data_IF_241821722701
#
_entry.id   IF_241821722701
#
_cell.length_a   1.000
_cell.length_b   1.000
_cell.length_c   1.000
_cell.angle_alpha   90.00
_cell.angle_beta   90.00
_cell.angle_gamma   90.00
#
_symmetry.space_group_name_H-M   'P 1'
#
loop_
_entity.id
_entity.type
_entity.pdbx_description
1 polymer ?
#
# COMPACT_ATOMS: atom_id res chain seq x y z
N UNK A 1 62.57 31.56 -20.36
CA UNK A 1 63.35 31.63 -19.24
C UNK A 1 62.42 32.76 -18.64
N UNK A 2 61.66 33.25 -17.65
CA UNK A 2 60.83 34.16 -16.70
C UNK A 2 59.40 33.42 -16.66
N UNK A 3 58.95 32.43 -15.68
CA UNK A 3 58.03 32.32 -15.09
C UNK A 3 58.12 31.20 -13.83
N UNK A 4 59.36 30.96 -13.39
CA UNK A 4 59.75 30.17 -12.57
C UNK A 4 59.93 30.90 -11.17
N UNK A 5 59.49 32.38 -10.60
CA UNK A 5 59.76 33.04 -9.98
C UNK A 5 58.83 33.86 -9.01
N UNK A 6 57.75 32.93 -9.01
CA UNK A 6 56.53 33.96 -8.29
C UNK A 6 56.58 32.48 -7.11
N UNK A 7 57.02 31.47 -7.23
CA UNK A 7 56.32 30.30 -6.17
C UNK A 7 57.01 30.52 -5.22
N UNK A 8 58.03 31.67 -4.33
CA UNK A 8 58.81 31.50 -3.49
C UNK A 8 58.96 32.60 -2.44
N UNK A 9 57.82 33.48 -2.38
CA UNK A 9 57.81 34.59 -1.54
C UNK A 9 56.23 34.39 -0.56
N UNK A 10 55.61 33.55 -0.57
CA UNK A 10 54.57 33.50 0.62
C UNK A 10 54.65 32.15 1.89
N UNK A 11 56.03 32.22 1.72
CA UNK A 11 56.70 30.96 2.87
C UNK A 11 57.37 31.93 4.16
N UNK A 12 56.53 32.61 4.96
CA UNK A 12 56.98 32.93 6.25
C UNK A 12 55.37 33.72 6.67
N UNK A 13 54.94 33.56 8.20
CA UNK A 13 54.31 33.95 9.10
C UNK A 13 52.90 33.46 9.03
N UNK A 14 52.96 32.35 9.61
CA UNK A 14 51.89 32.37 10.50
C UNK A 14 52.09 30.90 11.56
N UNK A 15 52.75 30.87 12.67
CA UNK A 15 53.11 30.23 13.75
C UNK A 15 52.07 30.52 14.79
N UNK A 16 51.17 30.19 15.42
CA UNK A 16 50.46 30.28 16.56
C UNK A 16 49.61 29.03 16.80
N UNK A 17 50.17 28.68 17.93
CA UNK A 17 49.99 27.89 19.32
C UNK A 17 48.58 26.50 18.67
N UNK A 18 49.22 25.31 19.33
CA UNK A 18 48.91 24.27 19.58
C UNK A 18 48.32 24.22 21.31
N UNK A 19 47.02 24.32 21.52
CA UNK A 19 46.20 24.19 23.04
C UNK A 19 45.93 22.71 22.69
N UNK A 20 45.95 21.90 23.47
CA UNK A 20 45.33 20.41 23.41
C UNK A 20 43.76 20.60 24.42
N UNK A 21 42.67 20.32 23.35
CA UNK A 21 41.61 20.46 24.22
C UNK A 21 41.53 19.18 25.23
N UNK A 22 41.87 18.80 25.80
CA UNK A 22 41.06 17.92 27.60
C UNK A 22 39.79 17.96 27.07
N UNK A 23 39.22 16.94 26.40
CA UNK A 23 37.73 16.59 26.43
C UNK A 23 37.98 15.87 28.17
N UNK A 24 36.91 16.48 28.98
CA UNK A 24 36.68 15.61 30.48
C UNK A 24 35.82 14.28 30.12
N UNK A 25 36.15 13.15 30.32
CA UNK A 25 35.01 12.33 30.67
C UNK A 25 34.06 12.57 31.88
N UNK A 26 33.11 12.99 31.81
CA UNK A 26 31.89 12.87 32.50
C UNK A 26 31.84 10.61 33.03
N UNK A 27 32.43 10.89 33.51
CA UNK A 27 31.97 9.40 35.12
C UNK A 27 30.53 9.41 35.20
N UNK A 28 29.40 8.54 34.69
CA UNK A 28 28.36 8.54 35.16
C UNK A 28 28.55 8.35 36.51
N UNK A 29 27.79 9.39 37.85
CA UNK A 29 27.70 9.10 39.07
C UNK A 29 27.02 8.13 39.15
N UNK A 30 26.94 7.07 40.26
CA UNK A 30 26.52 5.99 40.40
C UNK A 30 25.48 7.03 41.25
N UNK A 31 24.06 6.97 41.67
CA UNK A 31 23.51 7.53 42.93
C UNK A 31 23.35 6.33 43.68
N UNK A 32 23.70 5.61 44.50
CA UNK A 32 23.02 5.10 46.04
C UNK A 32 21.51 5.14 46.35
N UNK A 33 20.92 3.92 45.42
CA UNK A 33 19.66 3.60 46.13
C UNK A 33 19.35 3.04 47.02
N UNK A 34 18.60 4.09 48.28
CA UNK A 34 18.39 3.22 49.62
C UNK A 34 17.74 2.50 49.05
N UNK A 35 17.59 1.66 50.46
CA UNK A 35 17.21 -0.05 51.05
C UNK A 35 16.01 0.38 50.79
N UNK A 36 15.09 -0.52 49.57
CA UNK A 36 13.66 -0.76 50.09
C UNK A 36 13.38 -1.63 51.09
N UNK A 37 12.13 -0.92 51.90
CA UNK A 37 11.30 -1.26 53.02
C UNK A 37 10.81 -2.87 52.54
N UNK A 38 10.57 -4.24 53.06
CA UNK A 38 9.87 -5.36 52.65
C UNK A 38 7.86 -4.67 52.64
N UNK A 39 7.70 -4.40 52.06
CA UNK A 39 6.09 -4.24 51.79
C UNK A 39 5.71 -6.18 51.46
N UNK A 40 4.71 -6.03 52.39
CA UNK A 40 3.89 -7.70 52.50
C UNK A 40 3.23 -7.88 51.54
N UNK A 41 3.38 -9.42 50.93
CA UNK A 41 2.35 -9.50 49.98
C UNK A 41 1.20 -9.54 50.41
N UNK A 42 0.42 -9.17 49.36
CA UNK A 42 -1.38 -9.87 49.09
C UNK A 42 -0.89 -11.19 48.76
N UNK A 43 -1.95 -12.26 49.74
CA UNK A 43 -1.96 -13.45 49.14
C UNK A 43 -3.32 -13.05 48.44
N UNK A 44 -2.63 -13.28 47.05
CA UNK A 44 -3.99 -13.65 45.82
C UNK A 44 -4.04 -14.81 45.69
N UNK A 45 -5.31 -15.34 46.17
CA UNK A 45 -6.24 -17.09 45.77
C UNK A 45 -5.91 -16.86 44.25
N UNK A 46 -5.38 -18.27 44.18
CA UNK A 46 -5.19 -18.49 43.07
C UNK A 46 -6.69 -19.07 42.04
N UNK A 47 -7.18 -18.39 41.38
CA UNK A 47 -8.48 -17.90 40.33
C UNK A 47 -8.12 -19.26 38.93
N UNK A 48 -9.16 -20.23 39.09
CA UNK A 48 -8.68 -21.79 38.44
C UNK A 48 -8.83 -20.92 36.79
N UNK A 49 -8.05 -22.04 35.82
CA UNK A 49 -7.98 -21.44 34.52
C UNK A 49 -9.34 -21.81 34.43
N UNK A 50 -10.08 -20.30 33.35
CA UNK A 50 -10.89 -20.53 32.33
C UNK A 50 -10.47 -21.56 30.82
N UNK A 51 -10.89 -22.59 30.87
CA UNK A 51 -10.34 -22.86 29.61
C UNK A 51 -11.90 -22.38 28.71
N UNK A 52 -11.38 -21.62 28.29
CA UNK A 52 -11.94 -20.42 26.89
C UNK A 52 -10.87 -20.65 25.81
N UNK A 53 -11.25 -21.62 24.90
CA UNK A 53 -10.66 -21.82 23.51
C UNK A 53 -10.10 -20.12 23.52
N UNK A 54 -8.86 -19.69 23.66
CA UNK A 54 -8.01 -18.84 22.64
C UNK A 54 -8.56 -18.47 21.41
N UNK A 55 -9.32 -17.64 21.22
CA UNK A 55 -9.09 -17.14 19.34
C UNK A 55 -8.03 -17.44 18.70
N UNK A 56 -7.33 -18.29 17.85
CA UNK A 56 -6.87 -18.72 16.88
C UNK A 56 -6.27 -16.83 16.60
N UNK A 57 -5.65 -16.65 16.65
CA UNK A 57 -4.69 -15.23 16.13
C UNK A 57 -3.82 -15.86 14.49
N UNK A 58 -5.33 -16.21 13.87
CA UNK A 58 -4.78 -16.16 12.29
C UNK A 58 -2.95 -15.34 12.34
N UNK A 59 -1.97 -16.03 12.00
CA UNK A 59 -0.64 -15.28 11.84
C UNK A 59 -1.51 -14.19 10.31
N UNK A 60 -0.75 -12.65 11.06
CA UNK A 60 -1.19 -11.76 9.78
C UNK A 60 -0.06 -12.34 8.64
N UNK A 61 -1.24 -12.41 7.39
CA UNK A 61 -0.45 -12.77 6.14
C UNK A 61 0.49 -11.21 5.79
N UNK A 62 1.66 -11.33 6.54
CA UNK A 62 2.58 -10.55 6.42
C UNK A 62 2.76 -9.87 4.43
N UNK A 63 2.51 -10.59 3.81
CA UNK A 63 2.92 -10.38 2.74
C UNK A 63 1.58 -9.61 1.80
N UNK A 64 0.25 -10.49 2.25
CA UNK A 64 -1.05 -9.97 1.46
C UNK A 64 -0.54 -10.70 0.00
N UNK A 65 -1.20 -10.27 -0.79
CA UNK A 65 -1.45 -10.34 -2.23
C UNK A 65 0.06 -10.30 -2.83
N UNK A 66 1.17 -9.59 -2.25
CA UNK A 66 2.54 -9.35 -2.50
C UNK A 66 3.62 -10.37 -2.81
N UNK A 67 2.93 -11.78 -1.82
CA UNK A 67 3.61 -12.99 -1.73
C UNK A 67 4.18 -13.29 -3.31
N UNK A 68 3.57 -13.83 -3.73
CA UNK A 68 3.49 -14.29 -5.46
C UNK A 68 4.34 -13.60 -5.83
N UNK A 69 4.60 -12.73 -5.92
CA UNK A 69 5.34 -11.45 -6.51
C UNK A 69 6.59 -11.44 -6.26
N UNK A 70 6.62 -11.49 -5.07
CA UNK A 70 8.47 -11.57 -4.09
C UNK A 70 8.92 -12.71 -4.37
N UNK A 71 8.18 -13.81 -4.26
CA UNK A 71 8.37 -15.27 -5.31
C UNK A 71 9.09 -15.24 -6.30
N UNK A 72 8.04 -15.01 -7.40
CA UNK A 72 8.62 -14.86 -8.69
C UNK A 72 10.09 -13.65 -8.78
N UNK A 73 10.01 -12.90 -8.11
CA UNK A 73 11.50 -11.86 -7.93
C UNK A 73 12.05 -12.31 -7.62
N UNK A 74 12.30 -13.33 -6.48
CA UNK A 74 13.44 -13.97 -6.05
C UNK A 74 14.22 -14.98 -6.80
N UNK A 75 12.79 -15.76 -7.57
CA UNK A 75 13.34 -17.11 -8.58
C UNK A 75 13.84 -15.90 -9.40
N UNK A 76 13.24 -15.20 -9.85
CA UNK A 76 13.78 -14.16 -11.55
C UNK A 76 15.19 -14.10 -11.56
N UNK A 77 15.51 -13.71 -10.35
CA UNK A 77 16.76 -12.87 -9.75
C UNK A 77 18.04 -13.88 -9.54
N UNK A 78 17.62 -14.99 -8.59
CA UNK A 78 18.20 -16.34 -8.83
C UNK A 78 18.46 -17.27 -10.13
N UNK A 79 17.89 -16.93 -11.01
CA UNK A 79 17.84 -17.62 -12.67
C UNK A 79 18.78 -16.14 -13.58
N UNK A 80 18.66 -15.13 -13.23
CA UNK A 80 19.50 -14.14 -13.84
C UNK A 80 21.18 -14.25 -13.14
N UNK A 81 21.21 -14.19 -11.62
CA UNK A 81 22.47 -14.36 -11.89
C UNK A 81 22.95 -15.42 -12.11
N UNK A 82 21.73 -16.77 -12.22
CA UNK A 82 22.84 -17.96 -13.01
C UNK A 82 22.92 -18.20 -14.19
N UNK A 83 21.92 -17.26 -15.24
CA UNK A 83 22.37 -17.22 -16.38
C UNK A 83 23.84 -16.28 -16.63
N UNK A 84 24.19 -15.34 -15.66
CA UNK A 84 25.17 -14.30 -16.24
C UNK A 84 26.55 -14.69 -15.24
N UNK A 85 26.58 -15.26 -14.27
CA UNK A 85 27.64 -15.64 -12.75
C UNK A 85 27.63 -17.00 -12.94
N UNK A 86 26.81 -18.23 -13.51
CA UNK A 86 26.90 -19.04 -13.37
C UNK A 86 26.51 -19.90 -12.20
N UNK A 87 27.22 -20.88 -11.67
CA UNK A 87 27.31 -21.48 -10.07
C UNK A 87 27.15 -20.39 -9.18
N UNK A 88 28.10 -19.39 -9.17
CA UNK A 88 28.73 -18.89 -8.41
C UNK A 88 28.22 -17.73 -7.93
N UNK A 89 27.66 -17.09 -6.40
CA UNK A 89 27.53 -15.76 -6.10
C UNK A 89 27.98 -15.31 -5.94
N UNK A 90 27.93 -13.71 -5.70
CA UNK A 90 28.92 -12.26 -5.22
C UNK A 90 29.22 -12.65 -4.02
N UNK A 91 30.41 -11.36 -3.49
CA UNK A 91 29.92 -11.37 -1.92
C UNK A 91 28.92 -11.13 -1.38
N UNK A 92 28.68 -10.76 -0.25
CA UNK A 92 27.39 -10.69 -0.03
C UNK A 92 26.15 -10.95 -0.22
N UNK A 93 25.71 -11.98 -1.06
CA UNK A 93 24.36 -12.92 -1.64
C UNK A 93 24.36 -13.42 -0.51
N UNK A 94 22.74 -13.19 0.20
CA UNK A 94 22.42 -13.82 0.69
C UNK A 94 21.33 -14.95 0.48
N UNK A 95 20.68 -15.03 -0.57
CA UNK A 95 20.08 -16.15 -1.41
C UNK A 95 19.24 -16.86 -0.54
N UNK A 96 18.04 -15.82 0.80
CA UNK A 96 17.25 -16.28 1.31
C UNK A 96 16.01 -16.22 0.22
N UNK A 97 15.58 -18.05 1.25
CA UNK A 97 14.38 -18.65 0.37
C UNK A 97 13.12 -18.65 1.17
N UNK A 98 13.08 -18.42 2.65
CA UNK A 98 12.29 -18.69 3.78
C UNK A 98 11.18 -17.42 3.41
N UNK A 99 10.07 -17.95 2.98
CA UNK A 99 9.20 -17.28 3.05
C UNK A 99 8.47 -17.18 3.91
N UNK A 100 8.92 -17.25 5.41
CA UNK A 100 8.21 -16.80 6.41
C UNK A 100 9.33 -15.53 7.29
N UNK A 101 10.23 -15.63 6.57
CA UNK A 101 10.70 -14.14 6.99
C UNK A 101 10.45 -12.99 6.98
N UNK A 102 10.51 -11.99 7.55
CA UNK A 102 9.73 -10.84 8.04
C UNK A 102 10.23 -9.97 6.61
N UNK A 103 11.98 -10.38 6.74
CA UNK A 103 12.64 -9.58 6.36
C UNK A 103 13.22 -10.05 4.72
N UNK A 104 12.54 -10.75 4.38
CA UNK A 104 13.08 -11.39 2.61
C UNK A 104 12.69 -10.30 1.85
N UNK A 105 11.35 -9.54 1.52
CA UNK A 105 11.73 -8.02 0.86
C UNK A 105 13.27 -7.42 0.90
N UNK A 106 14.06 -7.17 2.05
CA UNK A 106 15.06 -6.50 2.04
C UNK A 106 16.27 -7.63 1.78
N UNK A 107 15.71 -8.44 2.05
CA UNK A 107 16.95 -9.42 1.58
C UNK A 107 17.25 -10.01 0.34
N UNK A 108 15.90 -9.84 -0.45
CA UNK A 108 15.88 -9.94 -2.09
C UNK A 108 16.30 -8.82 -2.73
N UNK A 109 16.25 -7.30 -1.90
CA UNK A 109 16.37 -6.29 -2.74
C UNK A 109 18.08 -6.01 -2.40
N UNK A 110 18.81 -6.24 -1.20
CA UNK A 110 20.14 -6.43 -0.81
C UNK A 110 20.57 -7.29 -2.31
N UNK A 111 20.54 -8.45 -2.59
CA UNK A 111 20.84 -9.46 -3.74
C UNK A 111 20.69 -8.50 -5.07
N UNK A 112 19.66 -7.85 -5.47
CA UNK A 112 19.67 -7.32 -6.65
C UNK A 112 20.16 -6.35 -6.52
N UNK A 113 20.92 -5.50 -5.86
CA UNK A 113 21.47 -4.31 -5.30
C UNK A 113 23.05 -4.80 -5.92
N UNK A 114 23.14 -6.38 -5.19
CA UNK A 114 24.49 -7.11 -4.86
C UNK A 114 24.94 -7.23 -6.90
N UNK A 115 23.48 -8.11 -6.97
CA UNK A 115 23.87 -8.46 -8.61
C UNK A 115 24.15 -7.23 -9.20
N UNK A 116 23.35 -6.01 -9.63
CA UNK A 116 23.70 -5.26 -10.12
C UNK A 116 24.85 -4.54 -10.20
N UNK A 117 25.58 -4.28 -9.10
CA UNK A 117 27.05 -4.32 -8.92
C UNK A 117 27.73 -4.72 -9.45
N UNK A 118 27.53 -6.12 -9.53
CA UNK A 118 28.27 -7.24 -10.34
C UNK A 118 28.48 -6.98 -11.61
N UNK A 119 27.15 -6.81 -12.17
CA UNK A 119 27.32 -6.94 -14.02
C UNK A 119 27.60 -4.98 -14.42
N UNK A 120 26.79 -4.45 -13.59
CA UNK A 120 27.24 -3.35 -13.74
C UNK A 120 28.04 -2.03 -13.47
N UNK A 121 28.74 -2.33 -12.42
CA UNK A 121 29.68 -1.53 -11.81
C UNK A 121 29.20 -1.35 -10.49
N UNK A 122 30.07 -0.29 -9.36
CA UNK A 122 28.90 -0.20 -8.07
C UNK A 122 28.85 1.22 -8.20
N UNK A 123 28.96 1.97 -9.23
CA UNK A 123 27.98 3.33 -9.35
C UNK A 123 26.92 3.31 -10.95
N UNK A 124 26.53 2.48 -11.37
CA UNK A 124 26.29 2.26 -13.00
C UNK A 124 24.59 1.55 -12.32
N UNK A 125 23.61 2.45 -12.68
CA UNK A 125 22.50 1.54 -12.38
C UNK A 125 21.38 1.60 -13.96
N UNK A 126 20.44 1.22 -14.24
CA UNK A 126 19.82 1.00 -15.31
C UNK A 126 18.75 2.40 -15.53
N UNK A 127 18.55 3.19 -16.27
CA UNK A 127 17.55 4.23 -16.07
C UNK A 127 16.20 4.01 -15.98
N UNK A 128 15.72 4.85 -14.69
CA UNK A 128 14.37 4.31 -14.26
C UNK A 128 14.46 3.87 -12.52
N UNK A 129 15.91 3.35 -12.33
CA UNK A 129 16.24 2.47 -10.93
C UNK A 129 15.47 3.38 -9.92
N UNK A 130 14.46 2.36 -9.15
CA UNK A 130 14.05 2.99 -8.23
C UNK A 130 14.90 3.01 -7.11
N UNK A 131 15.71 1.74 -6.58
CA UNK A 131 16.43 1.10 -5.57
C UNK A 131 16.18 0.95 -4.66
N UNK A 132 16.48 1.18 -3.38
CA UNK A 132 15.70 0.81 -1.49
C UNK A 132 15.18 2.29 -1.18
N UNK A 133 13.75 2.10 -1.53
CA UNK A 133 13.51 3.14 -0.96
C UNK A 133 12.05 2.82 0.18
N UNK A 134 11.82 3.18 1.32
CA UNK A 134 11.29 2.89 2.40
C UNK A 134 9.82 2.74 1.87
N UNK A 135 9.07 2.47 1.92
CA UNK A 135 7.72 2.07 2.04
C UNK A 135 6.68 0.88 2.24
N UNK A 136 5.64 0.48 2.14
CA UNK A 136 5.06 -0.60 2.39
C UNK A 136 5.92 -1.62 1.64
N UNK A 137 5.05 -2.96 2.21
CA UNK A 137 5.51 -3.92 1.81
C UNK A 137 5.62 -4.41 0.19
N UNK A 138 4.39 -3.87 0.19
CA UNK A 138 3.99 -4.06 -1.66
C UNK A 138 4.55 -3.50 -2.38
N UNK A 139 4.51 -1.81 -2.31
CA UNK A 139 5.45 -1.38 -2.79
C UNK A 139 6.81 -1.56 -3.03
N UNK A 140 7.76 -1.96 -1.86
CA UNK A 140 9.03 -2.38 -1.80
C UNK A 140 8.91 -3.78 -2.89
N UNK A 141 7.79 -4.43 -2.77
CA UNK A 141 8.08 -6.01 -3.69
C UNK A 141 7.74 -5.62 -4.79
N UNK A 142 6.96 -4.34 -5.89
CA UNK A 142 6.84 -3.91 -6.95
C UNK A 142 8.15 -3.41 -7.00
N UNK A 143 8.27 -2.44 -6.55
CA UNK A 143 10.13 -1.55 -6.49
C UNK A 143 11.17 -2.99 -6.96
N UNK A 144 11.07 -4.18 -6.51
CA UNK A 144 12.02 -5.55 -6.35
C UNK A 144 12.00 -5.62 -8.05
N UNK A 145 10.82 -5.88 -8.04
CA UNK A 145 10.43 -6.47 -9.34
C UNK A 145 10.69 -5.80 -10.70
N UNK A 146 10.64 -4.12 -10.94
CA UNK A 146 10.49 -3.34 -11.36
C UNK A 146 11.83 -3.22 -12.11
N UNK A 147 12.58 -3.02 -11.27
CA UNK A 147 14.44 -2.86 -11.09
C UNK A 147 15.00 -4.38 -11.45
N UNK A 148 14.05 -5.40 -11.24
CA UNK A 148 14.87 -6.20 -11.64
C UNK A 148 14.54 -6.99 -13.37
N UNK A 149 13.36 -6.54 -13.30
CA UNK A 149 13.46 -6.32 -15.39
C UNK A 149 14.02 -5.53 -15.89
N UNK A 150 14.60 -4.21 -15.21
CA UNK A 150 15.45 -3.24 -15.98
C UNK A 150 17.18 -3.46 -15.96
N UNK A 151 17.23 -4.22 -14.67
CA UNK A 151 18.50 -4.95 -14.86
C UNK A 151 18.45 -5.92 -15.68
N UNK A 152 17.27 -6.56 -16.13
CA UNK A 152 17.42 -7.84 -17.28
C UNK A 152 17.69 -7.24 -18.82
N UNK A 153 16.57 -6.31 -18.80
CA UNK A 153 16.81 -5.48 -19.88
C UNK A 153 18.22 -4.92 -20.43
N UNK A 154 19.00 -4.47 -19.39
CA UNK A 154 20.44 -3.40 -19.30
C UNK A 154 21.57 -4.80 -19.91
N UNK A 155 21.04 -6.09 -19.36
CA UNK A 155 22.41 -6.95 -19.42
C UNK A 155 22.36 -8.08 -20.29
N UNK A 156 20.64 -8.15 -20.64
CA UNK A 156 20.14 -9.66 -21.81
C UNK A 156 19.80 -8.77 -23.11
N UNK A 157 20.05 -9.55 -23.98
CA UNK A 157 19.54 -9.23 -25.67
C UNK A 157 17.95 -8.89 -25.28
N UNK A 158 17.37 -7.61 -26.37
CA UNK A 158 16.20 -7.18 -26.17
C UNK A 158 15.49 -8.86 -26.78
N UNK A 159 14.08 -8.25 -26.19
CA UNK A 159 13.22 -9.80 -26.37
C UNK A 159 13.74 -11.39 -25.73
N UNK A 160 14.64 -11.49 -24.91
CA UNK A 160 15.76 -12.55 -24.19
C UNK A 160 14.87 -12.70 -22.57
N UNK A 161 14.86 -13.40 -22.68
CA UNK A 161 14.80 -13.59 -20.96
C UNK A 161 15.24 -15.19 -20.22
N UNK A 162 15.54 -15.69 -19.63
CA UNK A 162 15.80 -17.07 -19.32
C UNK A 162 14.64 -17.91 -19.30
N UNK A 163 14.62 -19.16 -19.37
CA UNK A 163 14.02 -20.36 -19.47
C UNK A 163 13.40 -20.44 -17.79
N UNK A 164 12.32 -20.13 -17.12
CA UNK A 164 11.59 -20.55 -15.91
C UNK A 164 11.46 -18.72 -15.53
N UNK A 165 11.33 -17.46 -16.29
CA UNK A 165 11.37 -16.62 -15.82
C UNK A 165 9.77 -16.45 -15.66
N UNK A 166 9.44 -15.64 -14.60
CA UNK A 166 8.18 -15.72 -14.19
C UNK A 166 7.56 -14.37 -15.03
N UNK A 167 8.66 -13.58 -14.38
CA UNK A 167 7.97 -11.89 -15.14
C UNK A 167 6.84 -11.46 -13.76
N UNK A 168 6.21 -10.12 -14.32
CA UNK A 168 5.38 -9.39 -13.21
C UNK A 168 4.40 -9.14 -14.36
N UNK A 169 3.63 -8.45 -13.76
CA UNK A 169 2.35 -7.31 -14.63
C UNK A 169 2.85 -6.27 -15.55
N UNK A 170 2.46 -6.11 -16.46
CA UNK A 170 3.09 -5.14 -17.36
C UNK A 170 2.96 -3.86 -16.81
N UNK A 171 2.28 -3.55 -16.09
CA UNK A 171 2.01 -2.42 -14.77
C UNK A 171 3.12 -2.03 -13.78
N UNK A 172 4.10 -3.10 -13.66
CA UNK A 172 5.39 -3.13 -12.95
C UNK A 172 6.76 -2.62 -13.56
N UNK A 173 6.76 -2.60 -14.89
CA UNK A 173 7.52 -2.12 -15.60
C UNK A 173 7.45 -0.67 -15.99
N UNK A 174 6.48 0.29 -15.31
CA UNK A 174 6.09 1.57 -15.22
C UNK A 174 6.42 2.38 -14.14
N UNK A 175 6.88 3.49 -14.37
CA UNK A 175 7.15 4.12 -12.78
C UNK A 175 5.95 4.68 -11.82
N UNK A 176 6.88 4.81 -10.56
CA UNK A 176 6.45 4.55 -9.71
C UNK A 176 4.98 5.36 -9.71
N UNK A 177 5.17 6.46 -9.95
CA UNK A 177 3.90 7.49 -9.92
C UNK A 177 2.36 6.58 -10.58
N UNK A 178 2.69 5.89 -11.77
CA UNK A 178 1.92 5.46 -13.19
C UNK A 178 1.60 4.38 -12.22
N UNK A 179 2.40 3.45 -11.83
CA UNK A 179 2.09 2.40 -10.72
C UNK A 179 1.03 2.22 -9.62
N UNK A 180 1.56 3.61 -9.24
CA UNK A 180 0.42 3.66 -7.88
C UNK A 180 -1.18 4.66 -8.03
N UNK A 181 -0.91 5.26 -9.29
CA UNK A 181 -2.38 5.91 -9.92
C UNK A 181 -3.24 5.18 -10.31
N UNK A 182 -2.41 4.17 -11.42
CA UNK A 182 -3.30 2.83 -11.50
C UNK A 182 -3.84 1.97 -10.60
N UNK A 183 -3.26 2.09 -9.65
CA UNK A 183 -3.91 0.31 -8.70
C UNK A 183 -4.71 1.39 -7.87
N UNK A 184 -4.56 2.56 -7.51
CA UNK A 184 -5.76 3.45 -6.74
C UNK A 184 -6.54 3.43 -7.74
N UNK A 185 -6.90 3.86 -8.34
CA UNK A 185 -7.98 4.09 -9.27
C UNK A 185 -8.70 2.52 -9.95
N UNK A 186 -7.96 1.43 -10.10
CA UNK A 186 -8.54 0.07 -10.38
C UNK A 186 -9.05 -0.51 -8.55
N UNK A 187 -8.54 -0.27 -8.11
CA UNK A 187 -9.08 -0.41 -6.35
C UNK A 187 -10.00 0.13 -5.80
N UNK A 188 -10.22 1.60 -6.58
CA UNK A 188 -11.71 2.07 -5.95
C UNK A 188 -12.45 1.72 -6.99
N UNK A 189 -12.21 0.80 -7.93
CA UNK A 189 -13.40 0.05 -8.55
C UNK A 189 -13.89 1.21 -9.88
N UNK A 190 -13.49 3.09 -10.12
CA UNK A 190 -13.81 3.77 -11.40
C UNK A 190 -13.30 3.16 -12.40
N UNK A 191 -12.07 2.88 -12.67
CA UNK A 191 -11.21 2.88 -13.57
C UNK A 191 -10.51 1.17 -13.99
N UNK A 192 -10.96 0.60 -15.38
CA UNK A 192 -10.47 -0.12 -16.11
C UNK A 192 -9.62 0.11 -17.44
N UNK A 193 -8.42 -0.25 -17.13
CA UNK A 193 -7.27 0.01 -18.31
C UNK A 193 -7.89 -0.69 -19.63
N UNK A 194 -7.72 -0.11 -20.17
CA UNK A 194 -8.04 -0.45 -22.33
C UNK A 194 -6.24 -0.45 -22.38
N UNK A 195 -5.38 0.03 -22.44
CA UNK A 195 -4.42 -0.18 -23.00
C UNK A 195 -3.60 -1.80 -22.95
N UNK A 196 -3.06 -1.91 -24.18
CA UNK A 196 -2.65 -3.13 -24.73
C UNK A 196 -1.63 -3.86 -23.91
N UNK A 197 -1.50 -4.47 -23.00
CA UNK A 197 -0.25 -5.26 -21.51
C UNK A 197 0.93 -5.41 -22.91
N UNK A 198 0.74 -6.10 -23.70
CA UNK A 198 1.73 -6.29 -24.66
C UNK A 198 2.42 -5.76 -26.05
N UNK A 199 1.84 -3.86 -25.48
CA UNK A 199 2.05 -2.75 -26.39
C UNK A 199 3.76 -2.69 -26.07
N UNK A 200 4.83 -2.11 -26.70
CA UNK A 200 5.90 -1.54 -26.18
C UNK A 200 5.63 -0.47 -25.98
N UNK A 201 4.82 -0.03 -25.84
CA UNK A 201 5.02 1.59 -25.48
C UNK A 201 3.41 1.61 -24.54
N UNK A 202 3.51 0.83 -23.69
CA UNK A 202 2.48 0.43 -22.92
C UNK A 202 2.34 1.38 -21.81
N UNK A 203 3.70 1.33 -21.18
CA UNK A 203 3.51 2.55 -19.96
C UNK A 203 3.47 4.26 -20.32
N UNK A 204 3.32 4.26 -21.42
CA UNK A 204 3.02 5.49 -21.93
C UNK A 204 1.66 5.72 -22.07
N UNK A 205 0.96 4.15 -22.38
CA UNK A 205 -0.49 4.32 -23.05
C UNK A 205 -1.29 4.67 -22.04
N UNK A 206 -0.78 3.58 -20.51
CA UNK A 206 -1.37 3.60 -19.51
C UNK A 206 -1.76 4.85 -18.89
N UNK A 207 -0.38 5.37 -18.89
CA UNK A 207 -0.03 6.50 -17.84
C UNK A 207 -1.21 7.49 -18.49
N UNK A 208 -1.36 7.81 -20.00
CA UNK A 208 -2.11 8.58 -20.47
C UNK A 208 -3.65 8.69 -20.25
N UNK A 209 -4.48 7.33 -20.02
CA UNK A 209 -5.23 6.56 -19.77
C UNK A 209 -5.24 7.22 -18.41
N UNK A 210 -4.87 7.16 -17.70
CA UNK A 210 -5.34 7.07 -16.05
C UNK A 210 -5.03 8.12 -15.54
N UNK A 211 -4.11 9.25 -16.39
CA UNK A 211 -4.10 10.96 -16.11
C UNK A 211 -5.03 11.42 -16.72
N UNK A 212 -5.22 11.06 -18.08
CA UNK A 212 -7.15 11.91 -18.67
C UNK A 212 -8.27 11.74 -18.42
N UNK A 213 -8.25 10.27 -17.78
CA UNK A 213 -9.29 9.27 -16.63
C UNK A 213 -9.80 10.86 -15.03
N UNK A 214 -8.55 10.66 -14.34
CA UNK A 214 -7.88 11.42 -13.41
C UNK A 214 -8.62 13.22 -13.92
N UNK A 215 -8.59 13.45 -14.75
CA UNK A 215 -8.38 14.82 -14.92
C UNK A 215 -10.29 15.21 -15.65
N UNK A 216 -10.53 14.09 -16.07
CA UNK A 216 -11.91 14.18 -16.62
C UNK A 216 -13.20 13.98 -15.67
N UNK A 217 -12.93 13.03 -15.02
CA UNK A 217 -13.98 11.89 -14.13
C UNK A 217 -14.10 12.62 -12.90
N UNK A 218 -12.91 12.78 -12.06
CA UNK A 218 -12.57 13.24 -11.01
C UNK A 218 -12.25 14.35 -10.65
N UNK A 219 -10.99 14.86 -11.33
CA UNK A 219 -11.04 16.18 -11.08
C UNK A 219 -11.99 17.28 -11.32
N UNK A 220 -12.60 17.19 -13.11
CA UNK A 220 -13.18 18.16 -13.85
C UNK A 220 -14.81 17.84 -13.26
N UNK A 221 -15.17 16.56 -12.75
CA UNK A 221 -16.35 16.69 -12.32
C UNK A 221 -16.62 16.68 -10.50
N UNK A 222 -17.77 17.50 -10.84
CA UNK A 222 -18.30 18.12 -8.95
C UNK A 222 -18.72 16.86 -8.52
N UNK A 223 -19.29 16.17 -9.03
CA UNK A 223 -20.08 14.28 -8.23
C UNK A 223 -18.89 13.95 -8.47
N UNK A 224 -17.89 13.54 -8.97
CA UNK A 224 -16.85 12.65 -8.37
C UNK A 224 -16.09 12.92 -7.16
N UNK A 225 -16.56 14.39 -6.58
CA UNK A 225 -15.92 14.61 -5.54
C UNK A 225 -16.72 14.87 -4.24
N UNK A 226 -18.20 14.17 -4.23
CA UNK A 226 -19.22 13.70 -3.62
C UNK A 226 -18.78 11.87 -3.73
N UNK A 227 -18.80 11.42 -4.75
CA UNK A 227 -18.22 9.67 -4.44
C UNK A 227 -16.78 9.92 -4.22
N UNK A 228 -16.71 9.54 -2.86
CA UNK A 228 -14.76 9.61 -2.38
C UNK A 228 -13.97 8.50 -2.84
N UNK A 229 -13.68 8.89 -4.29
CA UNK A 229 -11.66 8.29 -4.19
C UNK A 229 -11.13 8.76 -3.16
N UNK A 230 -11.31 9.83 -3.32
CA UNK A 230 -10.13 10.55 -1.40
C UNK A 230 -11.34 11.12 -0.51
N UNK A 231 -12.45 10.87 -0.51
CA UNK A 231 -12.96 11.04 0.87
C UNK A 231 -12.61 9.80 2.11
N UNK A 232 -10.99 10.04 2.04
CA UNK A 232 -10.14 9.65 3.55
C UNK A 232 -10.32 11.28 4.88
N UNK A 233 -11.77 11.40 5.44
CA UNK A 233 -11.59 12.15 6.57
C UNK A 233 -11.21 11.57 7.71
N UNK A 234 -9.67 11.44 8.58
CA UNK A 234 -9.45 11.50 9.57
C UNK A 234 -10.00 12.41 10.68
N UNK A 235 -11.19 13.15 10.60
CA UNK A 235 -11.77 13.79 10.99
C UNK A 235 -13.26 13.72 11.11
N UNK A 236 -13.79 12.31 10.12
CA UNK A 236 -15.12 12.41 10.01
C UNK A 236 -16.20 12.68 11.07
N UNK A 237 -16.94 13.70 11.21
CA UNK A 237 -17.86 14.48 11.68
C UNK A 237 -18.88 13.06 11.88
N UNK A 238 -19.68 12.49 12.67
CA UNK A 238 -20.11 11.53 12.68
C UNK A 238 -21.26 11.51 11.30
N UNK A 239 -21.21 10.57 10.48
CA UNK A 239 -22.11 10.55 9.69
C UNK A 239 -23.47 11.00 9.82
N UNK A 240 -24.58 11.79 9.39
CA UNK A 240 -25.41 12.85 9.85
C UNK A 240 -26.45 11.73 10.00
N UNK A 241 -26.43 10.75 9.01
CA UNK A 241 -27.34 9.51 8.58
C UNK A 241 -26.61 7.92 9.46
N UNK A 242 -27.70 7.72 9.82
CA UNK A 242 -27.13 6.40 10.46
C UNK A 242 -28.20 5.13 10.48
N UNK A 243 -28.00 4.05 10.50
CA UNK A 243 -28.85 2.78 10.49
C UNK A 243 -29.51 3.07 11.83
N UNK A 244 -30.97 3.08 12.38
CA UNK A 244 -31.17 3.02 13.89
C UNK A 244 -31.98 1.74 14.27
N UNK A 245 -31.93 0.63 13.57
CA UNK A 245 -32.58 -0.71 13.86
C UNK A 245 -31.68 -1.88 14.03
N UNK A 246 -31.91 -2.73 15.05
CA UNK A 246 -31.13 -4.16 14.81
C UNK A 246 -31.11 -4.99 13.36
N UNK A 247 -32.09 -4.63 12.75
CA UNK A 247 -32.52 -5.83 11.62
C UNK A 247 -32.42 -4.29 10.22
N UNK A 248 -31.75 -3.53 10.07
CA UNK A 248 -31.89 -2.50 8.91
C UNK A 248 -30.84 -4.05 7.53
N UNK A 249 -31.76 -4.43 6.68
CA UNK A 249 -31.74 -5.19 6.03
C UNK A 249 -31.56 -4.64 4.20
N UNK A 250 -29.92 -5.24 3.89
CA UNK A 250 -29.60 -4.97 2.54
C UNK A 250 -29.82 -5.17 1.40
N UNK A 251 -30.53 -4.73 0.47
CA UNK A 251 -30.18 -5.58 -1.30
C UNK A 251 -29.57 -4.78 -1.90
N UNK A 252 -29.02 -5.60 -3.00
CA UNK A 252 -28.40 -5.01 -4.45
C UNK A 252 -29.08 -4.51 -5.49
N UNK A 253 -31.32 -4.37 -4.95
CA UNK A 253 -31.86 -3.90 -5.84
C UNK A 253 -33.06 -2.93 -5.20
N UNK A 254 -33.62 -2.37 -5.87
CA UNK A 254 -34.85 -1.34 -5.11
C UNK A 254 -36.12 -2.12 -5.17
N UNK A 255 -35.95 -3.45 -5.58
CA UNK A 255 -37.67 -4.48 -5.62
C UNK A 255 -37.11 -5.81 -4.23
N UNK A 256 -35.78 -5.27 -3.37
CA UNK A 256 -35.51 -6.14 -2.34
C UNK A 256 -35.47 -7.42 -2.81
N UNK A 257 -34.94 -7.33 -3.91
CA UNK A 257 -35.01 -8.82 -3.85
C UNK A 257 -33.61 -9.90 -3.94
N UNK A 258 -32.57 -9.13 -4.00
CA UNK A 258 -31.35 -9.65 -3.97
C UNK A 258 -31.06 -9.52 -2.44
N UNK A 259 -31.12 -10.19 -1.35
CA UNK A 259 -30.20 -9.19 -0.06
C UNK A 259 -29.05 -9.90 0.12
N UNK A 260 -28.45 -9.71 0.59
CA UNK A 260 -27.15 -9.07 0.83
C UNK A 260 -26.49 -9.36 2.04
N UNK A 261 -27.50 -8.93 3.10
CA UNK A 261 -26.92 -8.59 4.83
C UNK A 261 -27.68 -8.26 5.83
N UNK A 262 -27.70 -7.57 6.48
CA UNK A 262 -27.87 -7.05 7.83
C UNK A 262 -27.26 -6.09 8.40
N UNK A 263 -27.24 -4.60 7.78
CA UNK A 263 -26.63 -3.74 8.19
C UNK A 263 -26.41 -3.67 9.87
N UNK A 264 -25.13 -3.42 10.69
CA UNK A 264 -25.30 -3.31 12.04
C UNK A 264 -26.08 -2.06 12.38
N UNK A 265 -26.37 -1.72 13.69
CA UNK A 265 -27.44 -0.52 14.16
C UNK A 265 -26.12 0.40 14.36
N UNK A 266 -25.95 2.16 14.12
CA UNK A 266 -24.78 2.86 14.21
C UNK A 266 -24.20 2.35 12.96
N UNK A 267 -24.24 2.09 12.04
CA UNK A 267 -23.45 2.13 11.24
C UNK A 267 -23.80 3.27 10.70
N UNK A 268 -22.72 4.06 10.46
CA UNK A 268 -22.68 5.67 9.33
C UNK A 268 -23.27 5.18 7.52
N UNK A 269 -23.97 5.88 7.48
CA UNK A 269 -24.50 6.07 5.96
C UNK A 269 -24.76 7.21 5.31
N UNK A 270 -24.50 7.53 3.76
CA UNK A 270 -25.12 8.79 3.12
C UNK A 270 -25.96 8.72 2.15
N UNK A 271 -27.67 8.87 2.33
CA UNK A 271 -28.06 8.45 1.53
C UNK A 271 -28.44 9.41 0.29
N UNK A 272 -28.19 8.53 -1.08
CA UNK A 272 -27.93 9.07 -2.05
C UNK A 272 -29.15 9.21 -3.18
N UNK A 273 -29.82 8.12 -3.00
CA UNK A 273 -30.77 8.37 -4.12
C UNK A 273 -32.41 7.35 -3.58
N UNK A 274 -33.08 8.01 -3.72
CA UNK A 274 -34.54 6.77 -3.60
C UNK A 274 -35.14 6.24 -4.80
N UNK A 275 -36.01 4.95 -4.71
CA UNK A 275 -36.98 4.61 -5.33
C UNK A 275 -38.19 5.42 -5.65
N UNK A 276 -38.14 5.35 -6.76
CA UNK A 276 -40.15 6.01 -6.99
C UNK A 276 -40.31 5.53 -7.27
N UNK A 277 -40.69 3.69 -7.16
CA UNK A 277 -42.08 2.94 -7.22
C UNK A 277 -42.75 3.61 -6.02
N UNK A 278 -44.35 3.59 -6.63
CA UNK A 278 -45.33 3.58 -5.08
C UNK A 278 -45.06 3.13 -4.09
N UNK A 279 -44.69 1.81 -4.17
CA UNK A 279 -44.98 0.47 -2.90
C UNK A 279 -43.45 0.75 -2.01
N UNK A 280 -42.45 1.26 -2.93
CA UNK A 280 -41.34 1.22 -2.64
C UNK A 280 -40.50 1.79 -1.73
N UNK A 281 -39.96 2.31 -0.41
CA UNK A 281 -39.13 2.67 0.85
C UNK A 281 -38.25 2.23 0.33
N UNK A 282 -37.20 1.78 -0.52
CA UNK A 282 -35.83 1.55 -0.58
C UNK A 282 -35.51 2.98 -1.11
N UNK A 283 -34.33 3.43 0.02
CA UNK A 283 -33.27 4.26 -0.05
C UNK A 283 -31.87 3.42 -0.55
N UNK A 284 -30.92 4.24 -1.51
CA UNK A 284 -29.47 3.97 -1.89
C UNK A 284 -28.88 4.49 -0.75
N UNK A 285 -28.29 3.69 -0.26
CA UNK A 285 -27.41 4.16 1.26
C UNK A 285 -26.08 3.92 0.65
N UNK A 286 -24.59 5.28 0.96
CA UNK A 286 -23.60 4.51 0.84
C UNK A 286 -22.95 4.64 2.20
N UNK A 287 -21.90 3.51 2.69
CA UNK A 287 -21.00 3.45 3.82
C UNK A 287 -20.14 3.15 3.31
N UNK A 288 -19.12 2.84 4.74
CA UNK A 288 -17.98 2.33 4.44
C UNK A 288 -17.86 0.58 4.18
N UNK A 289 -17.54 0.87 2.66
CA UNK A 289 -17.38 -0.59 1.96
C UNK A 289 -18.27 -1.05 1.36
N UNK A 290 -19.41 -0.09 1.17
CA UNK A 290 -20.96 -0.80 0.75
C UNK A 290 -21.82 0.62 0.06
N UNK A 291 -22.37 -0.05 -0.73
CA UNK A 291 -23.70 0.79 -2.00
C UNK A 291 -24.89 -0.01 -2.32
N UNK A 292 -25.94 0.37 -1.03
CA UNK A 292 -26.58 -1.07 -0.94
C UNK A 292 -28.13 -0.28 -1.03
N UNK A 293 -29.33 -1.05 -1.37
CA UNK A 293 -30.45 -0.37 -1.01
C UNK A 293 -31.28 -0.70 0.26
N UNK A 294 -31.65 0.29 1.17
CA UNK A 294 -32.29 -0.03 2.84
C UNK A 294 -33.43 0.31 2.74
N UNK A 295 -34.34 0.19 3.12
CA UNK A 295 -35.54 0.84 3.69
C UNK A 295 -35.24 1.86 5.00
N UNK A 296 -35.62 3.38 4.33
CA UNK A 296 -35.11 4.16 5.22
C UNK A 296 -36.13 4.46 6.71
N UNK A 297 -36.79 3.67 6.36
CA UNK A 297 -37.26 4.04 7.84
C UNK A 297 -36.83 2.44 9.49
N UNK A 298 -35.51 2.34 8.63
CA UNK A 298 -34.48 1.46 9.09
C UNK A 298 -33.16 2.22 9.53
N UNK A 299 -33.22 3.65 9.27
CA UNK A 299 -32.31 4.79 9.37
C UNK A 299 -33.24 6.36 10.50
N UNK A 300 -32.02 6.85 10.33
CA UNK A 300 -32.46 8.42 11.28
C UNK A 300 -32.37 9.06 10.07
N UNK A 301 -33.27 8.67 8.73
CA UNK A 301 -33.55 10.11 7.84
C UNK A 301 -35.44 10.14 8.11
N UNK A 302 -35.48 11.25 7.97
CA UNK A 302 -36.45 11.92 8.32
C UNK A 302 -37.35 11.65 6.87
N UNK A 303 -38.74 11.61 6.23
CA UNK A 303 -39.40 11.56 5.59
C UNK A 303 -39.40 12.21 4.51
N UNK A 304 -39.34 13.23 4.87
CA UNK A 304 -39.35 14.85 3.79
C UNK A 304 -38.05 14.83 3.66
N UNK A 305 -36.60 14.76 3.88
CA UNK A 305 -35.64 14.01 3.54
C UNK A 305 -35.28 13.45 2.46
N UNK A 306 -35.86 12.41 2.89
CA UNK A 306 -35.94 10.90 1.87
C UNK A 306 -36.60 11.22 0.84
N UNK A 307 -38.30 12.09 0.55
CA UNK A 307 -38.82 12.44 -0.92
C UNK A 307 -37.68 13.27 -1.24
N UNK A 308 -36.77 14.14 -1.18
CA UNK A 308 -36.26 15.15 -1.67
C UNK A 308 -35.30 14.61 -2.34
N UNK A 309 -34.69 13.26 -1.65
CA UNK A 309 -33.82 12.43 -2.94
C UNK A 309 -34.22 12.23 -4.47
N UNK A 310 -32.73 12.27 -5.04
CA UNK A 310 -33.32 12.09 -6.88
C UNK A 310 -33.64 10.15 -6.96
N UNK A 311 -34.21 10.20 -7.64
CA UNK A 311 -34.40 8.98 -8.36
C UNK A 311 -33.27 8.11 -8.62
N UNK A 312 -33.08 7.46 -7.87
CA UNK A 312 -31.71 5.92 -7.88
C UNK A 312 -31.26 5.73 -9.09
N UNK A 313 -32.77 5.29 -10.23
CA UNK A 313 -32.12 4.51 -11.03
C UNK A 313 -31.38 5.51 -12.30
N UNK A 314 -31.13 6.92 -11.75
CA UNK A 314 -30.55 8.21 -12.68
C UNK A 314 -29.58 8.46 -12.73
N UNK A 315 -28.82 7.77 -11.47
CA UNK A 315 -27.55 8.21 -10.70
C UNK A 315 -27.00 7.45 -11.84
N UNK A 316 -26.99 6.12 -12.34
CA UNK A 316 -25.85 5.01 -13.30
C UNK A 316 -25.16 4.29 -12.05
N UNK A 317 -25.52 4.39 -10.91
CA UNK A 317 -24.14 3.52 -9.77
C UNK A 317 -24.74 2.25 -10.12
N UNK A 318 -23.80 1.56 -9.64
CA UNK A 318 -24.53 -0.01 -9.47
C UNK A 318 -24.28 -0.51 -8.30
N UNK A 319 -25.23 -0.83 -7.48
CA UNK A 319 -24.73 -1.40 -6.06
C UNK A 319 -23.96 -2.77 -5.73
N UNK A 320 -23.08 -2.40 -5.06
CA UNK A 320 -22.42 -3.84 -4.20
C UNK A 320 -22.43 -3.37 -2.72
N UNK A 321 -21.80 -5.17 -2.43
CA UNK A 321 -21.63 -4.94 -0.68
C UNK A 321 -20.39 -5.72 -1.08
N UNK A 322 -19.39 -4.61 -0.32
CA UNK A 322 -17.85 -5.21 0.05
C UNK A 322 -17.24 -5.51 2.02
N UNK A 323 -18.52 -4.50 2.18
CA UNK A 323 -18.35 -4.72 4.08
C UNK A 323 -18.77 -6.29 5.11
N UNK A 324 -17.86 -6.42 5.53
CA UNK A 324 -18.03 -7.86 6.54
C UNK A 324 -19.48 -8.10 6.78
N UNK A 325 -20.27 -7.41 6.92
CA UNK A 325 -21.71 -7.84 7.54
C UNK A 325 -22.39 -8.30 5.80
N UNK A 326 -21.92 -8.18 4.72
CA UNK A 326 -22.59 -8.48 3.36
C UNK A 326 -22.45 -9.75 2.95
N UNK A 327 -22.17 -11.03 3.96
CA UNK A 327 -22.03 -12.42 3.55
C UNK A 327 -22.85 -12.75 4.96
N UNK A 328 -23.65 -12.75 5.38
CA UNK A 328 -24.62 -13.35 6.48
C UNK A 328 -23.63 -14.20 7.25
N UNK A 329 -23.71 -13.38 8.38
CA UNK A 329 -23.61 -14.25 9.54
C UNK A 329 -24.37 -14.80 10.29
#
# INVERSE_FOLDING_TARGET
MSVFLILLACLLAITWLQAPLAMAQTEPQTTEEPPAQPVGEPTLTPIPPSSQPSPTEETPNLFGNSLTVLINARNDLELLATSELGRDRPEGWNGSLDINDPQLPLLIRLDLEVLARTLLGSDSRPEGWFGAIPSSVDAITRDIRHDLELLADEILPPDFRPPGWSGGEPLMRCDRSVQTLVQLLIQGGVFSPSADPAAPDYCQQIELEATRFAEVNLLSNPKAQEFGIFAFDPFATPPAYSVVTDFAVAFLDRSAINQVGVIPNGTGITPIGRSYAEFSKMTLVQGDGFLVFVDYRDTNLSEDEWRDLPNADTLGVEPFCGAEWCLGG
#
